data_IF_458026708452
#
_entry.id   IF_458026708452
#
_cell.length_a   1.000
_cell.length_b   1.000
_cell.length_c   1.000
_cell.angle_alpha   90.00
_cell.angle_beta   90.00
_cell.angle_gamma   90.00
#
_symmetry.space_group_name_H-M   'P 1'
#
loop_
_entity.id
_entity.type
_entity.pdbx_description
1 polymer ?
#
# COMPACT_ATOMS: atom_id res chain seq x y z
N UNK A 1 31.18 36.43 -14.55
CA UNK A 1 30.62 35.20 -15.12
C UNK A 1 29.04 34.74 -14.40
N UNK A 2 28.11 35.51 -13.88
CA UNK A 2 27.36 35.48 -12.71
C UNK A 2 26.00 36.09 -13.72
N UNK A 3 25.70 36.10 -14.92
CA UNK A 3 24.46 36.34 -15.18
C UNK A 3 23.56 35.40 -16.63
N UNK A 4 24.09 33.98 -16.38
CA UNK A 4 23.35 33.45 -17.53
C UNK A 4 22.10 32.17 -16.68
N UNK A 5 21.84 32.06 -15.16
CA UNK A 5 21.43 31.20 -14.58
C UNK A 5 19.53 31.32 -14.78
N UNK A 6 19.73 33.06 -14.74
CA UNK A 6 18.56 33.68 -14.62
C UNK A 6 17.37 33.68 -15.49
N UNK A 7 17.67 33.64 -16.81
CA UNK A 7 16.85 33.32 -18.50
C UNK A 7 15.91 32.07 -18.88
N UNK A 8 15.94 31.05 -18.22
CA UNK A 8 15.15 30.35 -18.47
C UNK A 8 14.29 29.48 -17.97
N UNK A 9 13.24 30.33 -16.71
CA UNK A 9 12.04 30.17 -16.08
C UNK A 9 10.91 30.90 -16.19
N UNK A 10 11.23 31.02 -17.93
CA UNK A 10 9.70 31.80 -18.55
C UNK A 10 9.44 31.18 -20.03
N UNK A 11 10.11 29.90 -20.33
CA UNK A 11 9.58 29.18 -21.34
C UNK A 11 8.50 28.45 -21.34
N UNK A 12 7.38 28.09 -22.50
CA UNK A 12 6.61 26.77 -22.16
C UNK A 12 6.53 26.24 -21.19
N UNK A 13 7.71 24.91 -21.40
CA UNK A 13 7.68 24.10 -20.10
C UNK A 13 7.42 24.50 -18.23
N UNK A 14 8.28 25.80 -18.43
CA UNK A 14 8.30 26.28 -17.18
C UNK A 14 7.01 26.65 -16.28
N UNK A 15 6.29 27.32 -17.23
CA UNK A 15 4.81 27.33 -16.77
C UNK A 15 3.91 26.18 -16.65
N UNK A 16 4.33 24.78 -17.75
CA UNK A 16 3.37 23.27 -17.50
C UNK A 16 3.75 23.38 -15.84
N UNK A 17 5.26 23.16 -15.56
CA UNK A 17 6.07 22.46 -14.70
C UNK A 17 5.46 22.56 -13.16
N UNK A 18 5.52 24.84 -13.44
CA UNK A 18 4.94 25.39 -12.10
C UNK A 18 3.26 24.93 -12.38
N UNK A 19 2.53 24.68 -13.17
CA UNK A 19 1.06 24.62 -13.41
C UNK A 19 1.05 23.15 -12.77
N UNK A 20 1.89 21.86 -12.98
CA UNK A 20 1.49 21.10 -12.31
C UNK A 20 1.99 20.81 -10.24
N UNK A 21 2.73 21.89 -10.28
CA UNK A 21 3.78 21.22 -9.12
C UNK A 21 2.42 22.29 -8.22
N UNK A 22 1.42 23.91 -8.56
CA UNK A 22 0.22 24.23 -8.14
C UNK A 22 -0.85 23.26 -8.02
N UNK A 23 -0.99 22.06 -8.99
CA UNK A 23 -1.99 21.22 -9.05
C UNK A 23 -1.64 20.37 -7.77
N UNK A 24 -0.34 19.70 -8.02
CA UNK A 24 -0.23 18.54 -6.79
C UNK A 24 0.34 19.23 -5.86
N UNK A 25 0.50 20.63 -5.10
CA UNK A 25 0.59 20.95 -3.55
C UNK A 25 -1.31 21.49 -3.43
N UNK A 26 -2.26 21.85 -4.05
CA UNK A 26 -3.35 22.11 -4.02
C UNK A 26 -4.09 20.77 -3.97
N UNK A 27 -3.68 19.57 -4.49
CA UNK A 27 -4.02 17.81 -4.22
C UNK A 27 -3.75 17.71 -2.91
N UNK A 28 -2.37 18.45 -2.50
CA UNK A 28 -2.04 17.66 -1.63
C UNK A 28 -2.61 18.38 0.34
N UNK A 29 -2.82 19.76 -0.16
CA UNK A 29 -3.61 20.50 0.57
C UNK A 29 -4.92 19.57 0.86
N UNK A 30 -5.73 19.70 0.12
CA UNK A 30 -7.22 19.03 -0.16
C UNK A 30 -6.93 17.44 0.90
N UNK A 31 -6.34 16.92 0.31
CA UNK A 31 -6.10 15.30 1.13
C UNK A 31 -5.89 15.75 2.63
N UNK A 32 -4.64 16.87 2.99
CA UNK A 32 -4.42 17.10 4.50
C UNK A 32 -5.40 17.30 5.02
N UNK A 33 -6.36 18.05 4.76
CA UNK A 33 -7.61 18.82 4.95
C UNK A 33 -8.78 17.57 5.41
N UNK A 34 -8.80 16.44 4.39
CA UNK A 34 -9.85 15.55 4.63
C UNK A 34 -8.84 14.36 5.77
N UNK A 35 -7.90 14.16 5.88
CA UNK A 35 -7.26 13.69 6.95
C UNK A 35 -7.52 14.41 8.46
N UNK A 36 -7.35 15.35 8.63
CA UNK A 36 -7.66 16.37 9.62
C UNK A 36 -9.06 16.12 9.91
N UNK A 37 -10.15 16.22 8.84
CA UNK A 37 -11.20 15.82 9.62
C UNK A 37 -11.62 14.69 9.53
N UNK A 38 -11.52 13.78 9.07
CA UNK A 38 -10.93 12.18 9.61
C UNK A 38 -10.65 12.09 11.05
N UNK A 39 -9.70 12.49 11.03
CA UNK A 39 -9.01 12.58 12.42
C UNK A 39 -10.19 12.79 13.64
N UNK A 40 -9.90 14.28 13.26
CA UNK A 40 -11.18 14.53 14.20
C UNK A 40 -12.46 14.18 14.28
N UNK A 41 -13.40 13.27 13.31
CA UNK A 41 -14.41 12.60 13.44
C UNK A 41 -14.18 11.97 14.40
N UNK A 42 -12.93 10.44 14.18
CA UNK A 42 -12.63 9.33 14.71
C UNK A 42 -12.37 9.75 15.99
N UNK A 43 -11.48 10.90 16.47
CA UNK A 43 -11.18 11.69 17.96
C UNK A 43 -12.34 11.79 18.79
N UNK A 44 -13.42 11.93 18.20
CA UNK A 44 -14.75 12.39 19.14
C UNK A 44 -14.93 10.91 20.26
N UNK A 45 -15.28 10.01 19.48
CA UNK A 45 -15.26 8.74 19.69
C UNK A 45 -14.13 8.01 20.23
N UNK A 46 -13.32 8.82 21.11
CA UNK A 46 -11.81 8.22 21.64
C UNK A 46 -11.70 6.88 22.32
N UNK A 47 -12.38 6.63 23.19
CA UNK A 47 -12.54 5.35 23.94
C UNK A 47 -12.93 4.30 22.96
N UNK A 48 -13.81 4.12 22.08
CA UNK A 48 -14.32 3.42 20.94
C UNK A 48 -12.61 3.17 20.18
N UNK A 49 -12.42 3.96 19.60
CA UNK A 49 -11.47 4.26 18.70
C UNK A 49 -9.81 3.09 19.40
N UNK A 50 -9.49 3.69 20.45
CA UNK A 50 -8.55 3.24 21.35
C UNK A 50 -8.76 1.24 21.28
N UNK A 51 -9.97 1.11 21.64
CA UNK A 51 -10.68 -0.33 22.25
C UNK A 51 -10.72 -1.05 20.55
N UNK A 52 -11.05 -0.05 19.65
CA UNK A 52 -10.82 -1.14 18.19
C UNK A 52 -9.66 -1.09 17.57
N UNK A 53 -8.17 -0.06 17.66
CA UNK A 53 -6.86 0.08 17.55
C UNK A 53 -6.33 -1.19 18.24
N UNK A 54 -6.93 -1.50 19.66
CA UNK A 54 -6.41 -2.47 20.63
C UNK A 54 -6.61 -4.28 19.86
N UNK A 55 -8.02 -4.12 19.41
CA UNK A 55 -8.22 -5.06 18.92
C UNK A 55 -7.72 -5.83 17.86
N UNK A 56 -7.61 -4.80 16.71
CA UNK A 56 -6.79 -4.92 15.84
C UNK A 56 -5.30 -5.47 15.94
N UNK A 57 -4.81 -4.36 16.99
CA UNK A 57 -3.42 -5.05 17.45
C UNK A 57 -3.33 -6.57 18.25
N UNK A 58 -3.89 -6.79 19.38
CA UNK A 58 -4.30 -8.41 19.88
C UNK A 58 -4.51 -9.59 18.52
N UNK A 59 -5.35 -9.13 17.53
CA UNK A 59 -6.03 -10.00 16.37
C UNK A 59 -4.32 -9.89 15.32
N UNK A 60 -3.95 -9.16 15.38
CA UNK A 60 -2.47 -9.34 14.25
C UNK A 60 -1.31 -10.06 15.31
N UNK A 61 -1.58 -9.78 16.54
CA UNK A 61 -0.98 -10.51 17.21
C UNK A 61 -0.28 -12.04 17.17
N UNK A 62 -1.46 -12.55 16.83
CA UNK A 62 -1.65 -14.42 16.89
C UNK A 62 -0.68 -14.28 15.46
N UNK A 63 -0.60 -13.66 14.92
CA UNK A 63 0.35 -13.78 13.37
C UNK A 63 1.24 -14.08 13.88
N UNK A 64 2.22 -13.24 14.80
CA UNK A 64 3.30 -13.66 15.54
C UNK A 64 3.50 -14.89 16.32
N UNK A 65 2.79 -15.33 16.92
CA UNK A 65 2.56 -16.12 18.04
C UNK A 65 2.40 -17.49 16.70
N UNK A 66 1.73 -17.45 16.01
CA UNK A 66 1.97 -18.26 14.90
C UNK A 66 3.21 -18.62 14.72
N UNK A 67 3.49 -18.04 14.00
CA UNK A 67 5.25 -17.76 13.68
C UNK A 67 6.29 -18.38 14.55
N UNK A 68 6.31 -17.83 15.45
CA UNK A 68 7.08 -17.86 16.98
C UNK A 68 6.92 -19.29 17.35
N UNK A 69 5.89 -20.30 17.44
CA UNK A 69 5.51 -21.61 17.65
C UNK A 69 5.81 -22.56 16.52
N UNK A 70 5.69 -22.27 15.19
CA UNK A 70 6.11 -22.63 14.33
C UNK A 70 7.60 -23.14 13.82
N UNK A 71 8.83 -21.87 14.41
CA UNK A 71 9.67 -21.85 14.10
C UNK A 71 10.47 -22.88 15.44
N UNK A 72 9.85 -22.61 16.59
CA UNK A 72 10.06 -23.67 17.93
C UNK A 72 10.03 -25.08 17.48
N UNK A 73 9.02 -25.66 16.37
CA UNK A 73 9.04 -26.88 16.24
C UNK A 73 9.80 -27.43 14.83
N UNK A 74 10.08 -25.92 13.80
CA UNK A 74 10.65 -26.43 12.86
C UNK A 74 11.49 -25.24 12.58
N UNK A 75 12.85 -25.60 13.04
CA UNK A 75 14.13 -24.55 12.95
C UNK A 75 14.25 -23.49 11.83
N UNK A 76 14.51 -23.81 11.00
CA UNK A 76 13.82 -23.30 9.24
C UNK A 76 12.94 -23.75 8.31
N UNK A 77 12.57 -22.61 7.48
CA UNK A 77 11.27 -22.81 6.86
C UNK A 77 12.40 -22.81 5.33
N UNK A 78 12.09 -23.75 4.71
CA UNK A 78 13.51 -23.77 3.57
C UNK A 78 14.83 -23.46 3.83
N UNK A 79 15.27 -22.26 3.14
CA UNK A 79 16.97 -21.65 3.33
C UNK A 79 16.20 -20.29 4.43
N UNK A 80 15.26 -20.15 4.82
CA UNK A 80 14.99 -18.85 5.51
C UNK A 80 14.83 -19.43 7.58
N UNK A 81 15.67 -18.73 7.93
CA UNK A 81 15.46 -18.44 9.50
C UNK A 81 14.40 -17.84 9.63
N UNK A 82 14.14 -18.01 11.28
CA UNK A 82 13.03 -17.17 12.56
C UNK A 82 13.27 -15.75 11.49
N UNK A 83 14.75 -14.82 11.74
CA UNK A 83 14.97 -13.42 11.67
C UNK A 83 14.67 -12.77 10.17
N UNK A 84 14.83 -13.68 9.29
CA UNK A 84 14.54 -13.04 7.79
C UNK A 84 12.80 -13.46 7.33
N UNK A 85 12.26 -14.21 8.14
CA UNK A 85 10.88 -14.44 7.95
C UNK A 85 10.24 -13.46 8.53
N UNK A 86 10.72 -12.52 9.52
CA UNK A 86 9.93 -12.27 10.42
C UNK A 86 10.05 -10.48 10.18
N UNK A 87 11.53 -10.86 9.41
CA UNK A 87 11.75 -9.11 9.05
C UNK A 87 10.85 -9.29 7.60
N UNK A 88 10.16 -10.24 6.63
CA UNK A 88 9.43 -10.49 5.50
C UNK A 88 8.01 -10.20 5.77
N UNK A 89 7.88 -10.35 6.57
CA UNK A 89 6.44 -10.46 7.41
C UNK A 89 6.15 -9.14 8.32
N UNK A 90 7.33 -8.51 8.57
CA UNK A 90 7.35 -6.90 9.79
C UNK A 90 6.98 -6.11 7.99
N UNK A 91 7.85 -6.23 6.94
CA UNK A 91 8.05 -4.97 6.07
C UNK A 91 6.57 -5.66 5.52
N UNK A 92 5.95 -6.62 5.19
CA UNK A 92 4.68 -6.43 3.84
C UNK A 92 3.38 -6.21 5.08
N UNK A 93 3.35 -6.40 6.66
CA UNK A 93 2.31 -5.60 7.79
C UNK A 93 2.65 -4.08 7.29
N UNK A 94 3.68 -3.62 7.65
CA UNK A 94 3.88 -1.94 7.27
C UNK A 94 2.82 -1.46 6.30
N UNK A 95 4.02 -2.34 4.92
CA UNK A 95 2.97 -1.89 3.77
C UNK A 95 1.80 -2.21 3.55
N UNK A 96 1.35 -3.14 3.85
CA UNK A 96 -0.81 -3.40 3.53
C UNK A 96 -1.12 -2.20 4.56
N UNK A 97 -0.58 -2.04 6.21
CA UNK A 97 -1.73 -1.30 7.35
C UNK A 97 -0.87 0.40 6.52
N UNK A 98 -0.52 0.78 6.09
CA UNK A 98 -0.28 1.90 5.57
C UNK A 98 -1.16 1.97 4.32
N UNK A 99 -1.23 0.73 3.28
CA UNK A 99 -2.57 0.97 2.33
C UNK A 99 -3.75 0.93 2.90
N UNK A 100 -3.94 0.55 3.64
CA UNK A 100 -4.90 0.06 4.41
C UNK A 100 -5.68 1.59 4.84
N UNK A 101 -4.69 2.14 5.69
CA UNK A 101 -5.04 3.14 6.79
C UNK A 101 -5.12 4.46 5.22
N UNK A 102 -4.19 4.40 3.94
CA UNK A 102 -4.31 6.03 3.64
C UNK A 102 -5.51 5.58 1.69
N UNK A 103 -5.41 4.24 1.20
CA UNK A 103 -6.28 3.93 0.23
C UNK A 103 -7.76 3.28 0.77
N UNK A 104 -8.16 2.97 2.22
CA UNK A 104 -9.08 2.15 2.50
C UNK A 104 -10.68 2.68 1.52
N UNK A 105 -10.42 4.06 1.31
CA UNK A 105 -11.55 4.76 0.60
C UNK A 105 -11.98 3.95 -1.10
N UNK A 106 -11.02 3.52 -1.20
CA UNK A 106 -11.46 2.35 -2.79
C UNK A 106 -11.50 1.12 -2.51
N UNK A 107 -11.12 0.08 -1.32
CA UNK A 107 -11.77 -0.97 -0.89
C UNK A 107 -12.99 -1.09 -0.50
N UNK A 108 -13.73 0.45 -0.20
CA UNK A 108 -15.08 0.52 0.19
C UNK A 108 -15.87 0.79 -1.02
N UNK A 109 -15.40 1.14 -2.31
CA UNK A 109 -16.17 1.83 -3.55
C UNK A 109 -17.45 1.58 -3.90
N UNK A 110 -17.95 0.25 -3.68
CA UNK A 110 -18.71 -0.74 -3.82
C UNK A 110 -20.56 0.34 -3.09
N UNK A 111 -20.21 0.45 -1.50
CA UNK A 111 -20.72 1.31 -0.68
C UNK A 111 -20.98 3.00 -1.49
N UNK A 112 -19.65 3.46 -1.93
CA UNK A 112 -19.98 4.80 -2.74
C UNK A 112 -20.77 4.65 -3.81
N UNK A 113 -20.80 4.07 -4.87
CA UNK A 113 -21.68 3.81 -5.69
C UNK A 113 -22.94 3.09 -5.01
N UNK A 114 -23.74 2.25 -4.41
CA UNK A 114 -24.60 2.07 -4.24
C UNK A 114 -25.56 2.84 -3.39
N UNK A 115 -24.89 3.89 -3.14
CA UNK A 115 -25.38 4.57 -2.22
C UNK A 115 -25.78 6.26 -2.96
N UNK A 116 -25.01 6.24 -4.17
CA UNK A 116 -25.27 7.34 -5.24
C UNK A 116 -24.18 8.68 -4.43
N UNK A 117 -23.74 8.51 -3.88
CA UNK A 117 -22.63 9.23 -3.23
C UNK A 117 -20.80 9.44 -4.17
N UNK A 118 -21.36 9.16 -5.50
CA UNK A 118 -20.55 8.79 -6.69
C UNK A 118 -21.01 10.01 -7.36
N UNK A 119 -22.05 10.66 -7.52
CA UNK A 119 -22.74 11.16 -8.32
C UNK A 119 -21.96 12.45 -7.68
N UNK A 120 -22.66 13.11 -6.32
CA UNK A 120 -21.48 14.05 -5.46
C UNK A 120 -20.71 14.37 -5.96
N UNK A 121 -19.37 13.44 -6.17
CA UNK A 121 -17.94 13.13 -6.13
C UNK A 121 -17.72 13.82 -8.07
N UNK A 122 -18.83 13.19 -9.19
CA UNK A 122 -18.23 13.72 -10.10
C UNK A 122 -18.53 15.14 -10.59
N UNK A 123 -19.68 15.74 -10.13
CA UNK A 123 -20.20 17.29 -9.92
C UNK A 123 -18.67 18.19 -9.19
N UNK A 124 -17.89 17.81 -8.48
CA UNK A 124 -16.92 19.01 -8.31
C UNK A 124 -15.79 18.87 -8.98
N UNK A 125 -14.96 19.90 -9.08
CA UNK A 125 -14.05 20.15 -10.19
C UNK A 125 -12.62 19.87 -9.52
N UNK A 126 -12.61 18.15 -8.71
CA UNK A 126 -11.10 17.92 -8.67
C UNK A 126 -11.27 16.54 -8.70
N UNK A 127 -9.81 15.51 -8.81
CA UNK A 127 -9.41 14.77 -8.99
C UNK A 127 -10.46 13.40 -8.37
N UNK A 128 -11.59 12.98 -8.99
CA UNK A 128 -12.04 11.62 -8.45
C UNK A 128 -11.74 10.88 -7.59
N UNK A 129 -10.26 10.36 -7.69
CA UNK A 129 -9.50 9.12 -7.29
C UNK A 129 -9.17 10.08 -5.75
N UNK A 130 -8.81 11.77 -5.58
CA UNK A 130 -7.81 12.13 -4.76
C UNK A 130 -9.58 12.25 -3.72
N UNK A 131 -10.63 12.52 -4.07
CA UNK A 131 -12.07 12.80 -3.58
C UNK A 131 -12.49 11.14 -2.72
N UNK A 132 -12.49 10.11 -3.40
CA UNK A 132 -12.76 8.75 -3.09
C UNK A 132 -11.71 8.49 -2.01
N UNK A 133 -10.51 8.88 -2.21
CA UNK A 133 -8.98 8.51 -0.78
C UNK A 133 -9.25 9.52 0.38
N UNK A 134 -10.05 10.38 -0.21
CA UNK A 134 -9.68 11.55 0.79
C UNK A 134 -11.39 11.25 2.38
N UNK A 135 -12.41 10.23 1.33
CA UNK A 135 -14.01 10.15 2.07
C UNK A 135 -13.57 8.97 3.36
N UNK A 136 -12.54 8.34 3.56
CA UNK A 136 -12.41 7.23 4.27
C UNK A 136 -10.90 7.05 4.43
N UNK A 137 -10.36 7.65 5.83
CA UNK A 137 -9.10 6.92 6.39
C UNK A 137 -9.35 6.12 8.08
N UNK A 138 -8.74 5.21 7.45
CA UNK A 138 -8.81 4.33 8.76
C UNK A 138 -7.95 4.05 9.58
N UNK A 139 -8.36 5.28 10.65
CA UNK A 139 -6.95 5.40 11.94
C UNK A 139 -7.05 4.21 12.82
N UNK A 140 -8.01 3.62 12.92
CA UNK A 140 -7.28 2.32 13.76
C UNK A 140 -7.20 0.95 13.43
N UNK A 141 -6.83 1.48 12.02
CA UNK A 141 -5.15 0.56 11.31
C UNK A 141 -3.95 0.31 11.83
N UNK A 142 -4.01 1.79 12.55
CA UNK A 142 -2.67 2.10 13.13
C UNK A 142 -2.23 1.25 14.22
N UNK A 143 -3.58 0.75 15.07
CA UNK A 143 -3.12 -0.66 16.11
C UNK A 143 -2.47 -1.76 15.50
N UNK A 144 -2.28 -2.40 14.19
CA UNK A 144 -1.42 -3.26 13.57
C UNK A 144 -0.57 -2.94 12.89
N UNK A 145 -0.52 -1.51 12.29
CA UNK A 145 0.96 -0.70 12.08
C UNK A 145 1.75 -0.76 13.49
N UNK A 146 1.67 -0.49 14.69
CA UNK A 146 2.12 -0.47 15.38
C UNK A 146 2.58 -2.05 16.07
N UNK A 147 1.91 -2.62 15.68
CA UNK A 147 2.56 -4.50 15.87
C UNK A 147 3.57 -4.66 14.75
N UNK A 148 3.11 -3.85 13.50
CA UNK A 148 3.80 -4.83 12.40
C UNK A 148 5.71 -3.67 12.75
N UNK A 149 5.68 -2.70 13.25
CA UNK A 149 6.86 -1.71 13.67
C UNK A 149 7.44 -2.69 14.80
N UNK A 150 6.92 -3.37 15.80
CA UNK A 150 7.45 -3.75 16.56
C UNK A 150 7.47 -5.60 16.24
N UNK A 151 6.89 -6.23 15.41
CA UNK A 151 7.77 -6.93 14.66
C UNK A 151 8.57 -6.89 13.82
N UNK A 152 9.02 -5.76 12.99
CA UNK A 152 10.11 -5.33 12.55
C UNK A 152 11.36 -5.04 13.09
N UNK A 153 11.00 -4.45 14.39
CA UNK A 153 12.21 -3.90 15.02
C UNK A 153 12.27 -5.14 16.08
N UNK A 154 11.26 -6.18 16.44
CA UNK A 154 12.29 -7.68 17.16
C UNK A 154 12.88 -8.32 15.89
N UNK A 155 12.53 -8.53 14.45
CA UNK A 155 13.53 -9.14 13.87
C UNK A 155 14.88 -8.65 13.43
N UNK A 156 15.27 -7.24 14.11
CA UNK A 156 16.37 -6.46 13.94
C UNK A 156 17.13 -7.35 14.82
N UNK A 157 16.55 -7.02 16.29
CA UNK A 157 17.60 -7.81 16.97
C UNK A 157 17.73 -9.07 16.90
N UNK A 158 16.67 -10.14 16.40
CA UNK A 158 17.28 -11.47 16.09
C UNK A 158 17.78 -11.93 15.22
N UNK A 159 17.68 -11.34 13.49
CA UNK A 159 18.19 -11.49 12.69
C UNK A 159 19.70 -10.86 12.55
N UNK A 160 20.39 -11.74 11.62
CA UNK A 160 21.79 -11.31 11.23
C UNK A 160 22.13 -10.61 10.09
N UNK A 161 21.35 -9.99 9.51
CA UNK A 161 21.27 -8.79 8.56
C UNK A 161 22.22 -7.92 8.69
N UNK A 162 23.64 -7.58 8.06
CA UNK A 162 24.00 -6.30 8.00
C UNK A 162 23.70 -5.50 7.70
N UNK A 163 23.35 -4.51 8.55
CA UNK A 163 22.96 -3.34 7.61
C UNK A 163 23.72 -2.29 7.19
N UNK A 164 23.74 -1.59 5.75
CA UNK A 164 24.35 -0.51 4.87
C UNK A 164 23.12 0.36 4.84
N UNK A 165 23.57 1.67 4.37
CA UNK A 165 23.04 2.45 3.88
C UNK A 165 22.16 1.95 2.72
N UNK A 166 22.38 1.14 1.87
CA UNK A 166 22.11 0.94 0.54
C UNK A 166 20.97 0.23 0.95
N UNK A 167 20.76 -1.06 2.07
CA UNK A 167 19.82 -1.70 2.63
C UNK A 167 18.57 -0.85 3.20
N UNK A 168 18.94 -0.08 3.78
CA UNK A 168 18.32 1.03 4.27
C UNK A 168 17.09 1.47 3.43
N UNK A 169 17.91 2.02 2.09
CA UNK A 169 17.42 3.07 1.28
C UNK A 169 16.45 1.97 0.39
N UNK A 170 16.81 0.61 0.06
CA UNK A 170 16.04 -0.72 -0.46
C UNK A 170 14.60 -0.82 0.69
N UNK A 171 14.93 -1.15 1.46
CA UNK A 171 13.87 -0.86 2.56
C UNK A 171 12.87 -0.22 2.55
N UNK A 172 12.85 1.25 2.86
CA UNK A 172 12.04 2.10 2.78
C UNK A 172 11.44 2.05 1.06
N UNK A 173 12.21 2.13 0.26
CA UNK A 173 11.64 1.62 -1.26
C UNK A 173 10.64 0.68 -1.37
N UNK A 174 11.16 -0.79 -0.63
CA UNK A 174 10.06 -1.39 -0.77
C UNK A 174 8.75 -1.17 0.27
N UNK A 175 8.67 -0.41 1.43
CA UNK A 175 7.28 0.20 2.03
C UNK A 175 6.98 1.23 1.05
N UNK A 176 7.68 1.66 0.45
CA UNK A 176 6.79 2.34 -0.50
C UNK A 176 6.09 1.84 -1.72
N UNK A 177 7.11 1.01 -2.47
CA UNK A 177 6.55 0.07 -3.28
C UNK A 177 4.96 -1.16 -2.77
N UNK A 178 5.43 -1.41 -1.65
CA UNK A 178 4.52 -2.19 -1.46
C UNK A 178 3.19 -1.61 -0.82
N UNK A 179 3.46 -0.39 -0.56
CA UNK A 179 2.04 0.44 -0.16
C UNK A 179 1.27 0.91 -1.17
N UNK A 180 2.08 1.37 -2.65
CA UNK A 180 1.67 1.72 -4.06
C UNK A 180 1.18 0.36 -4.48
N UNK A 181 1.67 -0.66 -4.46
CA UNK A 181 0.93 -2.11 -4.77
C UNK A 181 -0.23 -2.62 -4.07
N UNK A 182 -0.35 -2.70 -2.99
CA UNK A 182 -1.89 -2.11 -2.23
C UNK A 182 -2.65 -1.63 -2.55
N UNK A 183 -2.30 -0.28 -2.73
CA UNK A 183 -3.17 0.72 -2.90
C UNK A 183 -3.66 0.51 -4.55
N UNK A 184 -2.52 0.08 -5.45
CA UNK A 184 -3.33 -0.16 -6.88
C UNK A 184 -3.93 -1.04 -7.29
N UNK A 185 -4.17 -2.12 -6.21
CA UNK A 185 -5.07 -3.68 -5.94
C UNK A 185 -6.76 -2.78 -5.56
N UNK A 186 -6.58 -2.14 -4.19
CA UNK A 186 -7.68 -1.51 -3.98
C UNK A 186 -8.23 -0.39 -4.95
N UNK A 187 -7.58 0.45 -6.09
CA UNK A 187 -8.11 0.76 -7.24
C UNK A 187 -8.34 0.01 -8.54
N UNK A 188 -7.88 -1.17 -8.37
CA UNK A 188 -8.27 -2.05 -9.00
C UNK A 188 -10.16 -2.11 -8.60
N UNK A 189 -10.10 -3.37 -7.78
CA UNK A 189 -11.43 -3.20 -6.89
C UNK A 189 -12.15 -2.33 -7.23
N UNK A 190 -11.96 -0.93 -6.72
CA UNK A 190 -12.89 -0.32 -7.03
C UNK A 190 -13.20 0.33 -8.61
N UNK A 191 -12.06 0.03 -9.59
CA UNK A 191 -12.62 0.33 -11.29
C UNK A 191 -13.51 -0.76 -11.78
N UNK A 192 -13.66 -1.89 -11.06
CA UNK A 192 -14.70 -2.99 -11.31
C UNK A 192 -15.65 -2.73 -10.54
N UNK A 193 -15.79 -2.28 -9.50
CA UNK A 193 -17.26 -1.86 -8.86
C UNK A 193 -18.36 -1.18 -9.98
N UNK A 194 -17.78 0.00 -11.03
CA UNK A 194 -18.40 0.54 -12.18
C UNK A 194 -19.04 -0.14 -12.80
N UNK A 195 -18.68 -1.50 -13.08
CA UNK A 195 -19.05 -2.53 -14.02
C UNK A 195 -20.11 -3.35 -13.14
N UNK A 196 -20.11 -3.51 -12.00
CA UNK A 196 -20.72 -4.91 -11.12
C UNK A 196 -21.28 -4.30 -10.41
N UNK A 197 -21.50 -3.10 -9.54
CA UNK A 197 -22.16 -2.29 -8.69
C UNK A 197 -22.04 -2.97 -6.96
N UNK A 198 -21.14 -4.57 -7.42
CA UNK A 198 -21.17 -5.24 -6.09
C UNK A 198 -19.54 -5.03 -6.03
N UNK A 199 -18.66 -5.29 -4.80
CA UNK A 199 -17.16 -5.65 -4.33
C UNK A 199 -17.49 -6.73 -4.66
N UNK A 200 -16.66 -7.22 -5.60
CA UNK A 200 -16.26 -9.41 -5.64
C UNK A 200 -15.11 -9.78 -5.06
N UNK A 201 -15.74 -10.54 -4.22
CA UNK A 201 -15.17 -11.05 -2.94
C UNK A 201 -14.15 -12.06 -3.24
N UNK A 202 -13.62 -12.34 -4.89
CA UNK A 202 -12.21 -12.39 -5.46
C UNK A 202 -11.19 -11.61 -5.40
N UNK A 203 -11.48 -10.70 -5.16
CA UNK A 203 -10.11 -9.27 -4.78
C UNK A 203 -10.02 -9.32 -3.82
N UNK A 204 -10.59 -9.94 -2.48
CA UNK A 204 -9.97 -10.23 -1.33
C UNK A 204 -8.90 -11.24 -1.17
N UNK A 205 -9.08 -12.15 -2.03
CA UNK A 205 -7.68 -12.89 -2.33
C UNK A 205 -6.30 -12.24 -2.96
N UNK A 206 -6.67 -11.44 -3.70
CA UNK A 206 -5.81 -10.45 -4.25
C UNK A 206 -5.03 -9.45 -2.94
N UNK A 207 -5.82 -9.25 -2.33
CA UNK A 207 -5.75 -8.28 -0.72
C UNK A 207 -4.78 -8.71 0.24
N UNK A 208 -6.17 -9.51 1.07
CA UNK A 208 -6.18 -10.22 2.46
C UNK A 208 -5.10 -11.25 2.25
N UNK A 209 -5.55 -12.01 1.03
CA UNK A 209 -4.73 -13.12 0.70
C UNK A 209 -3.55 -12.89 0.17
N UNK A 210 -3.07 -12.28 -0.43
CA UNK A 210 -1.38 -11.61 -0.37
C UNK A 210 -0.94 -11.37 0.92
N UNK A 211 -2.00 -10.98 1.36
CA UNK A 211 -1.13 -10.11 2.88
C UNK A 211 -1.05 -11.44 3.86
N UNK A 212 -1.68 -12.80 3.70
CA UNK A 212 -1.52 -13.82 4.14
C UNK A 212 0.25 -14.71 3.67
N UNK A 213 -0.66 -15.01 2.41
CA UNK A 213 0.76 -15.64 1.36
C UNK A 213 2.62 -14.81 1.66
N UNK A 214 1.78 -13.46 1.47
CA UNK A 214 3.48 -12.53 1.64
C UNK A 214 4.43 -12.62 3.07
N UNK A 215 3.75 -12.98 4.00
CA UNK A 215 4.34 -13.35 5.32
C UNK A 215 5.52 -14.03 5.52
N UNK A 216 5.70 -14.73 3.96
CA UNK A 216 6.56 -15.80 4.31
C UNK A 216 6.99 -15.08 2.72
N UNK A 217 8.57 -15.52 2.59
CA UNK A 217 8.97 -15.75 1.19
C UNK A 217 8.47 -15.90 -0.26
N UNK A 218 8.28 -15.37 -1.12
CA UNK A 218 7.25 -16.10 -2.63
C UNK A 218 7.85 -17.28 -2.99
N UNK A 219 9.15 -17.58 -3.08
CA UNK A 219 9.90 -18.75 -3.32
C UNK A 219 9.37 -20.29 -2.63
N UNK A 220 9.18 -19.99 -1.20
CA UNK A 220 8.37 -21.41 -0.94
C UNK A 220 7.15 -21.99 -1.59
N UNK A 221 6.45 -21.04 -2.07
CA UNK A 221 4.85 -21.71 -2.56
C UNK A 221 5.51 -21.99 -3.94
N UNK A 222 6.85 -22.30 -4.30
CA UNK A 222 6.99 -22.64 -5.85
C UNK A 222 6.98 -21.78 -6.84
N UNK A 223 7.56 -22.17 -8.32
CA UNK A 223 7.73 -21.89 -9.18
C UNK A 223 6.11 -20.83 -10.12
N UNK A 224 5.28 -21.44 -10.03
CA UNK A 224 4.13 -21.25 -10.37
C UNK A 224 3.31 -19.86 -10.18
N UNK A 225 3.57 -19.74 -8.19
CA UNK A 225 3.25 -19.14 -7.33
C UNK A 225 4.18 -17.47 -7.65
N UNK A 226 5.06 -17.92 -7.40
CA UNK A 226 6.26 -16.73 -7.75
C UNK A 226 6.37 -16.43 -9.32
N UNK A 227 6.00 -16.79 -10.34
CA UNK A 227 6.11 -16.51 -11.49
C UNK A 227 4.61 -15.73 -11.86
N UNK A 228 3.51 -15.81 -10.78
CA UNK A 228 2.35 -15.70 -10.79
C UNK A 228 2.35 -13.78 -10.54
N UNK A 229 2.97 -13.79 -9.09
CA UNK A 229 3.82 -12.92 -8.14
C UNK A 229 4.51 -11.73 -8.62
N UNK A 230 5.16 -12.25 -9.94
CA UNK A 230 5.94 -11.59 -10.34
C UNK A 230 5.59 -10.65 -11.83
N UNK A 231 4.77 -11.34 -12.60
CA UNK A 231 4.04 -10.68 -13.92
C UNK A 231 2.89 -10.30 -13.83
N UNK A 232 1.83 -10.82 -12.92
CA UNK A 232 0.37 -10.57 -12.91
C UNK A 232 0.49 -9.26 -12.05
N UNK A 233 0.35 -9.96 -10.87
CA UNK A 233 0.52 -9.10 -9.92
C UNK A 233 2.10 -8.99 -9.21
N UNK A 234 3.01 -7.79 -9.14
CA UNK A 234 4.07 -7.60 -8.89
C UNK A 234 4.79 -7.83 -7.52
N UNK A 235 3.84 -8.57 -6.49
CA UNK A 235 4.12 -8.92 -5.20
C UNK A 235 5.55 -9.40 -4.62
N UNK A 236 5.83 -10.10 -5.54
CA UNK A 236 7.43 -11.33 -5.77
C UNK A 236 8.07 -9.38 -5.95
N UNK A 237 8.33 -8.46 -7.19
CA UNK A 237 8.80 -7.67 -7.58
C UNK A 237 8.88 -6.77 -6.32
N UNK A 238 7.95 -6.44 -5.65
CA UNK A 238 7.95 -5.30 -4.53
C UNK A 238 8.71 -5.82 -3.11
N UNK A 239 8.61 -7.29 -2.87
CA UNK A 239 8.59 -7.71 -1.44
C UNK A 239 10.03 -9.03 -1.41
N UNK A 240 10.02 -9.80 -2.49
CA UNK A 240 10.77 -11.25 -2.11
C UNK A 240 12.23 -10.67 -2.92
N UNK A 241 12.08 -10.16 -4.21
CA UNK A 241 13.93 -10.06 -4.44
C UNK A 241 14.37 -8.65 -3.99
N UNK A 242 13.57 -7.65 -3.53
CA UNK A 242 14.59 -6.29 -3.15
C UNK A 242 14.76 -7.07 -1.12
N UNK A 243 13.99 -8.17 -0.61
CA UNK A 243 14.18 -8.92 0.83
C UNK A 243 15.76 -10.00 0.34
N UNK A 244 15.49 -10.78 -0.67
CA UNK A 244 16.67 -11.32 -1.15
C UNK A 244 18.69 -10.02 -1.08
N UNK A 245 18.33 -9.10 -1.74
CA UNK A 245 19.07 -8.09 -1.96
C UNK A 245 19.22 -7.43 -0.14
N UNK A 246 18.92 -7.09 0.16
CA UNK A 246 18.64 -6.76 2.29
C UNK A 246 19.30 -8.31 2.71
N UNK A 247 19.03 -9.05 2.62
CA UNK A 247 20.18 -10.25 3.08
C UNK A 247 20.69 -10.73 2.91
N UNK A 248 21.51 -9.72 1.64
CA UNK A 248 22.99 -10.48 1.16
C UNK A 248 22.69 -11.50 -0.23
N UNK A 249 21.84 -12.20 -0.46
CA UNK A 249 21.85 -13.05 -1.04
C UNK A 249 21.47 -12.95 -2.74
N UNK A 250 20.97 -11.66 -2.99
CA UNK A 250 20.61 -10.87 -4.29
C UNK A 250 21.28 -10.26 -5.21
N UNK A 251 20.77 -9.78 -6.65
CA UNK A 251 21.97 -9.16 -6.95
C UNK A 251 21.35 -7.16 -6.95
N UNK A 252 22.68 -6.96 -7.58
CA UNK A 252 22.05 -5.39 -6.94
C UNK A 252 20.96 -4.55 -7.69
N UNK A 253 20.47 -4.89 -9.05
CA UNK A 253 19.63 -4.41 -9.67
C UNK A 253 17.84 -4.83 -8.69
N UNK A 254 17.72 -6.05 -7.87
CA UNK A 254 16.66 -6.53 -7.49
C UNK A 254 16.33 -5.49 -6.05
N UNK A 255 16.74 -4.22 -5.25
CA UNK A 255 16.92 -2.87 -5.02
C UNK A 255 16.04 -1.98 -5.66
N UNK A 256 15.92 -2.50 -7.06
CA UNK A 256 14.99 -1.09 -8.04
C UNK A 256 13.71 -1.90 -8.13
N UNK A 257 13.48 -3.17 -7.89
CA UNK A 257 12.22 -3.69 -8.40
C UNK A 257 10.99 -3.23 -7.57
N UNK A 258 11.27 -2.47 -6.06
CA UNK A 258 10.33 -2.16 -5.93
C UNK A 258 9.09 -0.72 -6.62
N UNK A 259 10.24 -0.33 -7.37
CA UNK A 259 9.45 0.53 -8.23
C UNK A 259 8.35 -0.05 -9.13
N UNK A 260 8.30 -0.91 -9.62
CA UNK A 260 6.90 -1.85 -9.81
C UNK A 260 6.07 -1.88 -9.18
N UNK A 261 5.96 -1.78 -8.16
CA UNK A 261 4.75 -1.35 -7.25
C UNK A 261 4.25 0.02 -7.75
N UNK A 262 5.10 0.74 -7.95
CA UNK A 262 4.61 2.35 -8.69
C UNK A 262 4.32 2.47 -9.83
N UNK A 263 5.14 1.68 -10.72
CA UNK A 263 4.63 1.62 -12.13
C UNK A 263 3.13 0.60 -12.03
N UNK A 264 2.70 -0.33 -11.62
CA UNK A 264 1.75 -0.63 -11.55
C UNK A 264 0.28 0.28 -10.97
N UNK A 265 0.60 1.15 -10.57
CA UNK A 265 -0.33 2.60 -10.58
C UNK A 265 -0.97 2.97 -11.91
N UNK A 266 -0.08 2.64 -12.85
CA UNK A 266 -0.44 3.05 -13.94
C UNK A 266 -1.57 2.41 -15.14
N UNK A 267 -1.34 0.96 -14.92
CA UNK A 267 -2.38 0.53 -15.60
C UNK A 267 -3.92 0.24 -14.57
N UNK A 268 -3.22 0.25 -13.21
CA UNK A 268 -4.91 0.74 -12.28
C UNK A 268 -5.92 1.63 -12.39
N UNK A 269 -4.88 2.87 -12.65
CA UNK A 269 -5.76 4.25 -13.15
C UNK A 269 -6.42 4.48 -14.19
N UNK A 270 -5.25 3.92 -15.28
CA UNK A 270 -6.31 3.46 -16.80
C UNK A 270 -7.15 2.81 -16.12
N UNK A 271 -7.81 1.33 -15.53
CA UNK A 271 -8.39 0.84 -15.55
C UNK A 271 -9.67 1.88 -15.15
N UNK A 272 -9.37 2.52 -13.61
CA UNK A 272 -10.57 3.56 -12.99
C UNK A 272 -10.76 4.60 -14.07
N UNK A 273 -10.01 5.29 -15.01
CA UNK A 273 -10.82 5.99 -16.06
C UNK A 273 -11.64 5.68 -16.66
N UNK A 274 -11.40 4.40 -17.04
CA UNK A 274 -12.55 3.80 -17.80
C UNK A 274 -13.81 3.21 -17.23
N UNK A 275 -13.65 2.74 -15.97
CA UNK A 275 -14.96 2.93 -15.35
C UNK A 275 -15.55 4.08 -15.53
N UNK A 276 -14.71 4.90 -14.84
CA UNK A 276 -15.27 6.48 -14.52
C UNK A 276 -16.78 6.82 -15.62
N UNK A 277 -15.98 6.00 -17.31
CA UNK A 277 -16.58 6.81 -18.07
C UNK A 277 -17.39 6.07 -18.44
N UNK A 278 -17.88 4.73 -17.87
CA UNK A 278 -18.84 3.16 -18.37
C UNK A 278 -19.53 4.21 -17.30
N UNK A 279 -19.45 4.85 -16.25
CA UNK A 279 -20.75 5.28 -14.60
C UNK A 279 -21.75 5.55 -15.39
N UNK A 280 -22.78 4.98 -15.39
CA UNK A 280 -24.44 5.17 -15.39
C UNK A 280 -24.49 5.63 -13.72
N UNK A 281 -25.32 6.71 -13.53
CA UNK A 281 -26.28 7.25 -12.10
C UNK A 281 -27.36 6.02 -11.82
N UNK A 282 -27.23 5.11 -10.28
CA UNK A 282 -27.74 4.93 -9.89
C UNK A 282 -29.62 5.47 -9.79
N UNK A 283 -29.47 6.76 -9.89
CA UNK A 283 -31.03 6.87 -10.19
C UNK A 283 -31.49 7.24 -8.69
N UNK A 284 -30.86 7.61 -7.74
CA UNK A 284 -31.47 8.01 -6.35
C UNK A 284 -32.00 9.41 -6.64
#
# INVERSE_FOLDING_TARGET
MNMAIHKNQNGPDGKLFEGLIKRLAGSLHLYKQYFMIQLKSTMQYKTSFFLTALGQFLASFNVFLGMYFMFQRFRNVRAYGYGEVLLCCGILLMEFSLAETFARGFDQFSSIIGNGTFDRIMVRPRSSVLQVLGQRIEFTRLGRMVQAVIIFAYSLSVGTVDWSFSRIVVLIFMLLGGTALFAGIFLIYAAICFFTLEGLEFMNVLTDGAREYGKYPFDIYGKKILLFATFVVPYACVQYYPLLFVLGRGKWWYGLLPGAGVVFLLPCYLLWRVGVRHYKSTGS
#
